data_IF_370809595829
#
_entry.id   IF_370809595829
#
_cell.length_a   1.000
_cell.length_b   1.000
_cell.length_c   1.000
_cell.angle_alpha   90.00
_cell.angle_beta   90.00
_cell.angle_gamma   90.00
#
_symmetry.space_group_name_H-M   'P 1'
#
loop_
_entity.id
_entity.type
_entity.pdbx_description
1 polymer ?
#
# COMPACT_ATOMS: atom_id res chain seq x y z
N UNK A 1 -5.51 3.42 -13.46
CA UNK A 1 -6.12 2.34 -13.12
C UNK A 1 -7.22 1.76 -14.44
N UNK A 2 -6.65 0.84 -15.04
CA UNK A 2 -7.15 1.15 -16.44
C UNK A 2 -7.70 -0.59 -16.44
N UNK A 3 -7.55 -1.37 -15.93
CA UNK A 3 -8.70 -2.85 -16.03
C UNK A 3 -9.67 -2.84 -15.07
N UNK A 4 -10.11 -1.69 -14.41
CA UNK A 4 -11.51 -1.36 -13.97
C UNK A 4 -12.13 -0.34 -14.64
N UNK A 5 -11.87 -0.06 -16.00
CA UNK A 5 -12.29 0.70 -16.53
C UNK A 5 -13.58 0.21 -17.79
N UNK A 6 -13.34 -0.94 -18.45
CA UNK A 6 -14.14 -1.88 -18.71
C UNK A 6 -15.46 -2.04 -17.87
N UNK A 7 -15.21 -2.98 -17.16
CA UNK A 7 -15.72 -3.00 -16.16
C UNK A 7 -17.16 -2.10 -15.41
N UNK A 8 -16.22 -0.94 -15.25
CA UNK A 8 -17.50 0.51 -15.04
C UNK A 8 -18.19 0.76 -16.25
N UNK A 9 -17.60 1.14 -17.17
CA UNK A 9 -17.93 1.47 -18.79
C UNK A 9 -19.54 0.28 -18.96
N UNK A 10 -19.19 -0.96 -18.69
CA UNK A 10 -20.26 -1.85 -19.88
C UNK A 10 -21.35 -2.49 -18.93
N UNK A 11 -20.76 -2.94 -17.75
CA UNK A 11 -21.50 -2.88 -16.11
C UNK A 11 -22.18 -2.52 -15.00
N UNK A 12 -22.31 -1.03 -15.52
CA UNK A 12 -22.50 -0.35 -14.16
C UNK A 12 -21.96 -0.75 -13.03
N UNK A 13 -20.57 -0.77 -12.39
CA UNK A 13 -20.29 -1.58 -11.00
C UNK A 13 -20.59 -0.46 -10.04
N UNK A 14 -21.33 -0.55 -9.22
CA UNK A 14 -21.73 0.39 -7.80
C UNK A 14 -20.81 0.71 -6.50
N UNK A 15 -20.19 -1.13 -6.45
CA UNK A 15 -19.71 -0.98 -5.26
C UNK A 15 -18.06 -2.34 -5.63
N UNK A 16 -16.88 -1.73 -4.66
CA UNK A 16 -16.11 -2.76 -4.97
C UNK A 16 -15.28 -2.87 -3.31
N UNK A 17 -14.53 -4.16 -3.52
CA UNK A 17 -13.45 -3.96 -1.95
C UNK A 17 -12.21 -4.29 -3.08
N UNK A 18 -11.22 -3.64 -2.37
CA UNK A 18 -10.07 -3.61 -2.84
C UNK A 18 -8.72 -3.52 -1.94
N UNK A 19 -7.99 -4.91 -1.58
CA UNK A 19 -6.87 -4.87 -0.52
C UNK A 19 -5.77 -5.00 -1.76
N UNK A 20 -5.13 -3.62 -1.03
CA UNK A 20 -3.73 -3.06 -1.94
C UNK A 20 -2.41 -4.12 -1.28
N UNK A 21 -2.15 -4.74 -1.57
CA UNK A 21 -0.86 -4.75 -0.63
C UNK A 21 0.89 -3.92 -1.86
N UNK A 22 0.99 -3.09 -0.55
CA UNK A 22 2.28 -2.29 -0.98
C UNK A 22 3.58 -2.73 -0.99
N UNK A 23 4.17 -2.59 -2.05
CA UNK A 23 5.74 -3.08 -2.11
C UNK A 23 6.38 -1.61 -1.08
N UNK A 24 7.18 -2.30 -0.80
CA UNK A 24 8.25 -1.39 0.33
C UNK A 24 9.00 -0.12 -1.16
N UNK A 25 9.35 -0.88 -2.27
CA UNK A 25 9.90 -0.34 -3.26
C UNK A 25 8.70 1.69 -3.50
N UNK A 26 7.83 1.19 -2.82
CA UNK A 26 6.82 2.62 -3.18
C UNK A 26 6.66 3.38 -2.24
N UNK A 27 8.37 3.62 -1.54
CA UNK A 27 8.38 4.89 -0.03
C UNK A 27 9.85 5.14 -0.59
N UNK A 28 10.60 4.37 -1.48
CA UNK A 28 11.97 5.11 -2.58
C UNK A 28 12.79 3.78 -1.46
N UNK A 29 14.53 4.17 -1.88
CA UNK A 29 15.53 3.08 -1.55
C UNK A 29 15.62 3.16 -0.04
N UNK A 30 15.49 3.70 0.29
CA UNK A 30 15.91 3.71 1.89
C UNK A 30 14.52 2.68 2.50
N UNK A 31 13.52 2.19 1.73
CA UNK A 31 12.59 1.61 2.37
C UNK A 31 12.97 -0.05 2.29
N UNK A 32 13.21 0.16 0.71
CA UNK A 32 13.99 -1.27 0.39
C UNK A 32 15.26 -1.96 0.40
N UNK A 33 16.16 -0.68 1.14
CA UNK A 33 17.25 -1.37 2.13
C UNK A 33 17.26 -1.72 3.57
N UNK A 34 16.26 -1.34 3.88
CA UNK A 34 15.55 -1.00 5.48
C UNK A 34 15.09 -2.73 5.33
N UNK A 35 14.28 -3.20 4.22
CA UNK A 35 13.39 -4.48 3.87
C UNK A 35 14.88 -5.54 3.94
N UNK A 36 15.72 -5.10 3.25
CA UNK A 36 16.78 -6.20 2.51
C UNK A 36 17.39 -6.31 3.94
N UNK A 37 17.91 -5.47 4.52
CA UNK A 37 18.79 -5.26 6.31
C UNK A 37 18.20 -6.58 7.29
N UNK A 38 16.85 -5.81 7.32
CA UNK A 38 15.72 -6.62 8.11
C UNK A 38 16.13 -8.30 7.93
N UNK A 39 15.87 -8.57 6.42
CA UNK A 39 16.02 -10.07 6.10
C UNK A 39 17.32 -10.72 6.21
N UNK A 40 18.15 -10.26 6.06
CA UNK A 40 19.78 -10.52 6.39
C UNK A 40 20.02 -10.67 8.05
N UNK A 41 19.43 -9.71 8.91
CA UNK A 41 19.58 -10.00 10.07
C UNK A 41 18.71 -11.01 10.63
N UNK A 42 17.83 -11.43 10.48
CA UNK A 42 16.54 -12.60 10.51
C UNK A 42 17.49 -13.72 10.09
N UNK A 43 17.75 -13.68 9.20
CA UNK A 43 18.30 -15.19 8.81
C UNK A 43 19.60 -15.35 9.63
N UNK A 44 20.55 -14.58 9.96
CA UNK A 44 21.55 -14.68 10.90
C UNK A 44 21.21 -14.88 12.29
N UNK A 45 19.94 -15.00 12.51
CA UNK A 45 19.71 -14.88 14.00
C UNK A 45 19.13 -13.79 14.96
N UNK A 46 19.78 -12.27 14.37
CA UNK A 46 20.04 -11.38 14.94
C UNK A 46 18.40 -10.52 14.90
N UNK A 47 18.36 -9.54 16.21
CA UNK A 47 16.99 -9.14 16.05
C UNK A 47 16.80 -8.06 15.36
N UNK A 48 15.75 -7.64 14.93
CA UNK A 48 15.55 -6.25 14.24
C UNK A 48 15.65 -5.26 15.33
N UNK A 49 16.45 -3.69 15.25
CA UNK A 49 16.34 -2.63 16.49
C UNK A 49 15.06 -1.91 16.26
N UNK A 50 14.36 -1.49 17.09
CA UNK A 50 13.68 -0.87 17.12
C UNK A 50 13.58 1.33 16.37
N UNK A 51 14.52 0.91 16.36
CA UNK A 51 14.96 2.18 15.27
C UNK A 51 15.21 2.29 14.15
N UNK A 52 14.20 1.24 13.65
CA UNK A 52 14.79 0.71 11.78
C UNK A 52 13.51 1.84 10.98
N UNK A 53 13.84 1.96 10.17
CA UNK A 53 12.84 2.64 9.15
C UNK A 53 11.22 2.29 9.30
N UNK A 54 11.28 1.29 9.66
CA UNK A 54 9.66 1.01 9.82
C UNK A 54 9.27 1.10 11.20
N UNK A 55 9.98 0.96 12.13
CA UNK A 55 9.52 1.14 13.57
C UNK A 55 9.00 -0.16 14.18
N UNK A 56 9.37 -1.38 12.59
CA UNK A 56 8.85 -3.02 13.33
C UNK A 56 8.75 -3.84 12.41
N UNK A 57 9.21 -4.97 12.32
CA UNK A 57 9.80 -6.16 11.54
C UNK A 57 8.20 -5.95 10.27
N UNK A 58 9.49 -5.75 8.95
CA UNK A 58 8.46 -5.66 7.80
C UNK A 58 8.86 -6.95 7.37
N UNK A 59 10.11 -7.69 7.33
CA UNK A 59 10.90 -8.81 7.18
C UNK A 59 9.97 -9.89 7.33
N UNK A 60 9.76 -10.85 6.37
CA UNK A 60 8.72 -12.16 6.11
C UNK A 60 7.23 -10.94 7.24
N UNK A 61 6.87 -10.57 6.92
CA UNK A 61 5.51 -10.19 7.74
C UNK A 61 4.73 -9.00 6.63
N UNK A 62 3.81 -8.90 6.81
CA UNK A 62 2.94 -7.59 6.42
C UNK A 62 2.43 -7.21 7.48
N UNK A 63 2.81 -5.24 7.28
CA UNK A 63 2.45 -4.26 8.05
C UNK A 63 0.91 -3.60 7.61
N UNK A 64 0.06 -3.50 8.49
CA UNK A 64 -1.42 -2.81 8.01
C UNK A 64 -0.86 -1.59 8.08
N UNK A 65 -1.43 -0.88 7.04
CA UNK A 65 -1.84 0.64 7.06
C UNK A 65 -3.19 1.12 8.24
N UNK A 66 -2.74 2.13 9.04
CA UNK A 66 -3.83 2.77 9.72
C UNK A 66 -4.22 3.86 9.44
N UNK A 67 -5.70 4.00 9.77
CA UNK A 67 -6.30 5.04 9.27
C UNK A 67 -5.83 6.33 9.68
N UNK A 68 -5.79 7.71 9.02
CA UNK A 68 -5.84 8.64 9.52
C UNK A 68 -6.77 9.52 10.76
N UNK A 69 -6.71 10.51 10.93
CA UNK A 69 -7.98 11.00 11.94
C UNK A 69 -9.20 11.09 11.40
N UNK A 70 -9.36 11.01 9.42
CA UNK A 70 -10.59 10.64 9.15
C UNK A 70 -11.09 9.50 8.91
N UNK A 71 -10.20 8.48 9.63
CA UNK A 71 -11.04 6.91 9.27
C UNK A 71 -10.76 6.69 7.74
N UNK A 72 -9.69 7.50 7.47
CA UNK A 72 -9.32 6.92 5.82
C UNK A 72 -7.70 6.31 5.51
N UNK A 73 -7.29 5.38 5.35
CA UNK A 73 -5.64 5.12 4.84
C UNK A 73 -5.38 6.02 3.61
N UNK A 74 -4.11 6.78 4.06
CA UNK A 74 -3.89 7.92 3.25
C UNK A 74 -3.56 7.21 1.33
N UNK A 75 -3.05 6.33 1.56
CA UNK A 75 -2.91 5.73 0.53
C UNK A 75 -3.78 5.02 -0.20
N UNK A 76 -4.88 4.55 0.44
CA UNK A 76 -6.38 4.26 -0.37
C UNK A 76 -6.87 5.19 -0.77
N UNK A 77 -7.17 6.53 -0.25
CA UNK A 77 -7.21 7.60 -0.32
C UNK A 77 -7.19 8.24 -1.66
N UNK A 78 -5.48 8.03 -2.26
CA UNK A 78 -4.88 8.23 -3.40
C UNK A 78 -5.80 7.32 -4.71
N UNK A 79 -5.64 6.68 -4.81
CA UNK A 79 -6.57 5.15 -4.78
C UNK A 79 -8.14 5.98 -5.85
N UNK A 80 -8.56 6.01 -4.43
CA UNK A 80 -10.29 6.62 -4.51
C UNK A 80 -10.73 8.00 -5.19
N UNK A 81 -9.30 8.86 -4.89
CA UNK A 81 -9.20 10.08 -5.45
C UNK A 81 -9.24 9.93 -7.08
N UNK A 82 -7.96 9.40 -7.43
CA UNK A 82 -7.99 8.97 -8.70
C UNK A 82 -9.29 8.37 -9.39
N UNK A 83 -9.88 8.18 -8.98
CA UNK A 83 -10.97 7.61 -8.87
C UNK A 83 -12.36 8.31 -9.14
N UNK A 84 -12.39 8.98 -8.53
CA UNK A 84 -13.47 10.17 -8.48
C UNK A 84 -13.23 11.49 -9.82
N UNK A 85 -11.68 11.72 -10.24
CA UNK A 85 -11.03 12.44 -11.20
C UNK A 85 -11.80 11.63 -12.52
N UNK A 86 -11.78 10.36 -12.53
CA UNK A 86 -12.20 9.54 -13.57
C UNK A 86 -13.60 9.51 -13.58
N UNK A 87 -14.16 9.25 -12.92
CA UNK A 87 -15.83 8.90 -12.82
C UNK A 87 -16.38 10.45 -13.26
N UNK A 88 -15.60 11.23 -12.98
CA UNK A 88 -16.31 13.05 -13.56
C UNK A 88 -15.86 13.61 -14.69
N UNK A 89 -15.05 12.69 -15.41
CA UNK A 89 -14.36 12.61 -16.79
C UNK A 89 -15.21 12.20 -17.89
N UNK A 90 -16.13 11.38 -17.43
CA UNK A 90 -17.04 10.15 -18.08
C UNK A 90 -18.38 10.44 -18.42
N UNK A 91 -18.54 11.06 -17.79
CA UNK A 91 -20.27 11.85 -17.05
C UNK A 91 -20.51 13.25 -18.07
#
# INVERSE_FOLDING_TARGET
MTALKPLIDQGGCRAFSVTNLLSASGQGKKAVDALAGQSAKLLNGIPIDEDDFFGRQLAFNMLPLLPDREGSVREERRSSMKRAKFFRMTG
#
